data_IF_919565833228
#
_entry.id   IF_919565833228
#
_cell.length_a   1.000
_cell.length_b   1.000
_cell.length_c   1.000
_cell.angle_alpha   90.00
_cell.angle_beta   90.00
_cell.angle_gamma   90.00
#
_symmetry.space_group_name_H-M   'P 1'
#
loop_
_entity.id
_entity.type
_entity.pdbx_description
1 polymer ?
#
# COMPACT_ATOMS: atom_id res chain seq x y z
N UNK A 1 25.30 -7.67 20.00
CA UNK A 1 24.33 -7.13 20.57
C UNK A 1 23.22 -7.86 19.34
N UNK A 2 22.49 -8.51 19.57
CA UNK A 2 21.14 -9.00 18.77
C UNK A 2 20.86 -7.79 17.92
N UNK A 3 20.24 -8.36 16.51
CA UNK A 3 20.12 -7.75 15.27
C UNK A 3 18.94 -6.95 16.10
N UNK A 4 18.83 -5.54 15.52
CA UNK A 4 18.01 -4.46 16.18
C UNK A 4 17.66 -3.94 14.52
N UNK A 5 15.98 -3.95 14.40
CA UNK A 5 15.56 -2.84 13.63
C UNK A 5 15.42 -1.35 14.12
N UNK A 6 15.84 -0.65 13.56
CA UNK A 6 16.08 1.03 13.84
C UNK A 6 15.94 1.51 13.00
N UNK A 7 14.84 2.17 13.71
CA UNK A 7 13.95 3.83 12.91
C UNK A 7 13.37 2.67 11.72
N UNK A 8 12.35 1.95 11.90
CA UNK A 8 11.60 1.46 10.75
C UNK A 8 10.98 2.47 9.37
N UNK A 9 10.48 2.17 8.74
CA UNK A 9 10.03 2.88 7.67
C UNK A 9 8.86 2.23 7.26
N UNK A 10 7.51 2.40 7.61
CA UNK A 10 6.23 2.40 7.07
C UNK A 10 5.56 3.32 5.95
N UNK A 11 5.50 2.60 4.71
CA UNK A 11 4.40 3.30 3.84
C UNK A 11 3.21 3.17 3.81
N UNK A 12 2.28 4.14 4.31
CA UNK A 12 0.85 4.37 4.79
C UNK A 12 -0.14 5.23 3.40
N UNK A 13 -1.04 4.45 2.94
CA UNK A 13 -1.65 4.44 2.12
C UNK A 13 -2.99 3.66 2.11
N UNK A 14 -4.07 4.54 1.17
CA UNK A 14 -5.40 3.58 1.17
C UNK A 14 -4.78 3.00 -0.09
N UNK A 15 -5.49 1.46 -0.31
CA UNK A 15 -5.32 0.33 -1.12
C UNK A 15 -5.15 1.20 -2.65
N UNK A 16 -4.26 0.59 -3.75
CA UNK A 16 -4.44 0.90 -5.17
C UNK A 16 -3.58 2.43 -5.30
N UNK A 17 -3.08 3.03 -4.29
CA UNK A 17 -2.32 4.06 -4.38
C UNK A 17 -0.60 4.30 -4.95
N UNK A 18 -0.54 3.29 -5.76
CA UNK A 18 0.78 3.26 -6.26
C UNK A 18 1.74 2.84 -4.83
N UNK A 19 1.54 2.35 -3.78
CA UNK A 19 2.04 2.12 -2.68
C UNK A 19 3.22 0.92 -2.94
N UNK A 20 2.76 -0.04 -3.73
CA UNK A 20 3.93 -1.45 -3.80
C UNK A 20 4.85 -0.43 -5.00
N UNK A 21 4.37 -0.14 -6.08
CA UNK A 21 5.54 0.85 -6.95
C UNK A 21 6.60 1.48 -5.83
N UNK A 22 6.16 2.39 -5.22
CA UNK A 22 6.79 3.35 -4.09
C UNK A 22 8.00 2.18 -3.60
N UNK A 23 7.57 1.26 -2.72
CA UNK A 23 8.18 -0.04 -2.19
C UNK A 23 9.00 -0.31 -3.17
N UNK A 24 8.56 -0.96 -4.11
CA UNK A 24 9.84 -1.26 -4.90
C UNK A 24 10.90 -0.84 -5.72
N UNK A 25 10.38 0.46 -5.27
CA UNK A 25 11.50 1.73 -6.12
C UNK A 25 12.23 1.43 -4.71
N UNK A 26 12.16 2.27 -3.67
CA UNK A 26 13.08 2.01 -2.39
C UNK A 26 13.49 0.81 -1.91
N UNK A 27 12.71 -0.11 -2.40
CA UNK A 27 14.05 -1.44 -1.87
C UNK A 27 14.82 -2.03 -2.89
N UNK A 28 14.98 -0.96 -3.73
CA UNK A 28 16.39 -1.49 -4.81
C UNK A 28 17.41 -0.39 -4.30
N UNK A 29 17.51 0.45 -2.78
CA UNK A 29 18.40 0.62 -2.17
C UNK A 29 18.86 -0.29 -0.97
N UNK A 30 20.53 -0.54 -0.96
CA UNK A 30 21.33 -1.41 -0.09
C UNK A 30 21.48 -1.05 1.46
N UNK A 31 20.27 0.01 1.74
CA UNK A 31 20.38 0.55 2.79
C UNK A 31 18.89 0.12 3.60
N UNK A 32 17.95 -0.71 2.91
CA UNK A 32 17.05 -0.46 3.14
C UNK A 32 16.67 -2.66 3.23
N UNK A 33 16.05 -3.01 4.31
CA UNK A 33 15.43 -4.08 4.25
C UNK A 33 13.76 -4.25 4.32
N UNK A 34 13.80 -5.56 3.96
CA UNK A 34 12.05 -6.05 3.59
C UNK A 34 11.80 -7.02 4.34
N UNK A 35 10.57 -7.44 4.90
CA UNK A 35 10.07 -9.07 5.42
C UNK A 35 9.97 -9.58 3.41
N UNK A 36 10.03 -8.89 2.26
CA UNK A 36 9.49 -9.70 0.97
C UNK A 36 8.52 -9.83 0.92
N UNK A 37 7.49 -9.18 1.19
CA UNK A 37 6.32 -9.28 1.36
C UNK A 37 5.36 -8.38 2.17
N UNK A 38 4.28 -8.40 2.15
CA UNK A 38 3.04 -7.90 2.97
C UNK A 38 2.74 -8.15 4.47
N UNK A 39 3.03 -7.61 5.61
CA UNK A 39 3.14 -7.58 7.16
C UNK A 39 1.94 -7.98 7.83
N UNK A 40 0.44 -8.11 6.67
CA UNK A 40 -0.39 -8.76 7.78
C UNK A 40 -0.57 -9.97 7.97
N UNK A 41 0.37 -10.95 7.21
CA UNK A 41 0.42 -12.62 7.78
C UNK A 41 1.41 -12.47 9.34
N UNK A 42 1.86 -11.68 9.28
CA UNK A 42 2.70 -11.93 10.60
C UNK A 42 2.02 -10.88 12.04
N UNK A 43 1.82 -10.09 11.64
CA UNK A 43 0.18 -9.56 12.39
C UNK A 43 -0.65 -9.99 12.70
N UNK A 44 -1.76 -10.51 11.92
CA UNK A 44 -2.98 -11.30 11.86
C UNK A 44 -2.37 -13.01 12.32
N UNK A 45 -1.37 -13.64 12.81
CA UNK A 45 -1.58 -14.76 13.27
C UNK A 45 -1.55 -15.15 14.98
N UNK A 46 -1.70 -13.51 15.48
CA UNK A 46 -2.06 -13.04 16.92
C UNK A 46 -3.94 -13.00 16.56
N UNK A 47 -4.48 -13.56 17.58
CA UNK A 47 -6.06 -13.21 17.80
C UNK A 47 -6.41 -11.91 17.92
N UNK A 48 -5.72 -11.33 18.97
CA UNK A 48 -6.01 -10.15 19.32
C UNK A 48 -5.92 -8.93 18.14
N UNK A 49 -5.41 -9.91 17.26
CA UNK A 49 -4.75 -8.44 15.98
C UNK A 49 -5.32 -8.81 14.62
N UNK A 50 -6.12 -10.38 14.83
CA UNK A 50 -6.70 -10.86 13.42
C UNK A 50 -8.32 -10.23 13.33
N UNK A 51 -8.56 -9.37 12.31
CA UNK A 51 -9.77 -8.94 12.64
C UNK A 51 -11.01 -10.76 12.12
N UNK A 52 -10.90 -11.60 11.79
CA UNK A 52 -11.87 -12.79 11.83
C UNK A 52 -11.64 -13.47 12.71
N UNK A 53 -10.98 -13.17 14.59
CA UNK A 53 -10.79 -14.01 15.46
C UNK A 53 -11.37 -12.21 16.36
N UNK A 54 -10.70 -11.87 17.26
CA UNK A 54 -11.05 -10.85 18.31
C UNK A 54 -10.89 -9.01 17.63
N UNK A 55 -10.43 -8.75 16.38
CA UNK A 55 -9.85 -7.35 16.04
C UNK A 55 -10.98 -6.84 15.60
N UNK A 56 -12.32 -8.00 14.74
CA UNK A 56 -13.40 -7.22 14.21
C UNK A 56 -12.89 -6.65 13.02
N UNK A 57 -11.98 -5.88 12.32
CA UNK A 57 -11.64 -5.03 11.65
C UNK A 57 -9.98 -4.85 11.28
N UNK A 58 -9.42 -4.30 10.27
CA UNK A 58 -8.09 -4.03 10.13
C UNK A 58 -7.45 -3.21 11.52
N UNK A 59 -8.20 -2.28 11.90
CA UNK A 59 -8.43 -1.26 13.08
C UNK A 59 -7.38 -2.06 14.21
N UNK A 60 -6.31 -1.39 14.60
CA UNK A 60 -5.50 -1.65 15.62
C UNK A 60 -5.00 -0.77 16.84
N UNK A 61 -5.08 -0.56 17.27
CA UNK A 61 -4.50 0.75 18.06
C UNK A 61 -3.53 -0.11 19.43
N UNK A 62 -3.10 1.32 19.97
CA UNK A 62 -1.80 0.45 20.87
C UNK A 62 -2.10 -0.48 21.79
N UNK A 63 -3.39 -0.87 22.09
CA UNK A 63 -3.86 -1.09 23.67
C UNK A 63 -3.31 -2.72 23.61
N UNK A 64 -3.44 -3.77 22.64
CA UNK A 64 -3.24 -4.65 22.17
C UNK A 64 -1.71 -5.40 23.23
N UNK A 65 -0.79 -3.94 22.95
CA UNK A 65 0.35 -4.01 23.12
C UNK A 65 0.97 -3.25 25.12
N UNK A 66 -0.45 -3.53 25.84
CA UNK A 66 -0.17 -2.90 27.25
C UNK A 66 0.15 -3.66 28.18
N UNK A 67 0.41 -3.62 29.31
CA UNK A 67 0.67 -4.57 30.07
C UNK A 67 1.53 -6.00 29.89
N UNK A 68 1.61 -6.89 30.54
CA UNK A 68 2.63 -7.95 30.43
C UNK A 68 2.88 -8.67 29.53
N UNK A 69 1.06 -9.29 29.01
CA UNK A 69 0.60 -10.12 27.51
C UNK A 69 1.10 -8.56 26.51
N UNK A 70 1.18 -8.06 26.82
CA UNK A 70 0.92 -7.65 25.24
C UNK A 70 2.86 -6.78 25.17
N UNK A 71 3.28 -6.67 25.99
CA UNK A 71 5.25 -6.99 26.18
C UNK A 71 5.50 -8.07 25.46
N UNK A 72 4.74 -9.22 25.98
CA UNK A 72 5.34 -10.28 25.29
C UNK A 72 4.86 -10.46 23.78
N UNK A 73 3.84 -9.82 23.42
CA UNK A 73 3.22 -10.18 21.92
C UNK A 73 4.02 -8.77 20.88
N UNK A 74 4.76 -7.72 21.57
CA UNK A 74 4.99 -7.26 20.86
C UNK A 74 6.69 -7.24 21.09
N UNK A 75 7.61 -8.07 22.02
CA UNK A 75 8.34 -8.83 21.53
C UNK A 75 8.33 -9.83 20.54
N UNK A 76 7.42 -11.09 20.69
CA UNK A 76 6.65 -12.37 19.28
C UNK A 76 7.23 -11.07 18.14
N UNK A 77 5.79 -10.25 17.79
CA UNK A 77 5.97 -9.54 16.86
C UNK A 77 7.55 -8.86 16.03
N UNK A 78 8.21 -7.94 16.40
CA UNK A 78 9.91 -7.51 16.64
C UNK A 78 10.27 -9.29 15.87
N UNK A 79 10.57 -9.67 16.91
CA UNK A 79 11.26 -11.17 16.24
C UNK A 79 10.99 -11.98 15.04
N UNK A 80 9.52 -11.75 15.12
CA UNK A 80 9.05 -12.64 13.56
C UNK A 80 9.39 -11.50 12.62
N UNK A 81 9.02 -10.15 12.63
CA UNK A 81 9.93 -9.11 11.86
C UNK A 81 11.44 -9.40 11.19
N UNK A 82 11.99 -9.10 12.53
CA UNK A 82 13.72 -10.10 12.19
C UNK A 82 13.83 -11.07 11.46
N UNK A 83 13.09 -12.20 11.87
CA UNK A 83 13.09 -13.64 11.28
C UNK A 83 13.12 -13.84 9.86
N UNK A 84 12.65 -12.52 9.38
CA UNK A 84 11.90 -12.62 7.72
C UNK A 84 12.50 -11.62 7.21
N UNK A 85 13.35 -10.77 7.50
CA UNK A 85 14.42 -9.79 6.86
C UNK A 85 14.46 -10.02 5.91
N UNK A 86 14.88 -9.06 4.34
CA UNK A 86 15.77 -9.92 3.30
C UNK A 86 16.19 -8.74 3.04
N UNK A 87 17.25 -8.58 2.47
CA UNK A 87 17.59 -7.35 1.62
C UNK A 87 17.28 -7.46 -0.33
N UNK A 88 17.84 -6.78 -1.34
CA UNK A 88 17.61 -6.85 -2.70
C UNK A 88 17.04 -8.03 -2.95
N UNK A 89 18.41 -8.64 -2.55
CA UNK A 89 18.80 -10.01 -3.36
C UNK A 89 18.26 -11.16 -2.58
N UNK A 90 17.82 -10.67 -1.43
CA UNK A 90 17.01 -11.84 -0.47
C UNK A 90 18.25 -12.36 0.75
N UNK A 91 19.15 -12.08 0.40
CA UNK A 91 19.77 -12.78 1.81
C UNK A 91 19.33 -11.96 3.10
N UNK A 92 19.46 -12.81 3.69
CA UNK A 92 19.43 -12.55 5.47
C UNK A 92 20.02 -11.56 6.10
N UNK A 93 19.54 -10.78 6.88
CA UNK A 93 21.04 -9.86 7.45
C UNK A 93 22.01 -10.47 8.64
N UNK A 94 22.90 -9.59 8.92
CA UNK A 94 24.10 -10.39 9.89
C UNK A 94 22.92 -10.50 11.41
N UNK A 95 23.67 -11.49 11.75
CA UNK A 95 22.93 -11.72 13.22
C UNK A 95 22.94 -10.66 13.96
N UNK A 96 23.81 -9.80 14.43
CA UNK A 96 23.80 -9.04 14.83
C UNK A 96 24.34 -7.49 14.21
N UNK A 97 24.12 -6.14 14.90
CA UNK A 97 23.90 -4.95 14.59
C UNK A 97 22.48 -4.24 14.55
N UNK A 98 22.18 -3.27 13.32
CA UNK A 98 21.29 -2.35 13.00
C UNK A 98 20.87 -2.49 11.98
N UNK A 99 19.57 -2.64 11.53
CA UNK A 99 19.15 -2.21 10.00
C UNK A 99 17.79 -1.65 10.00
N UNK A 100 17.36 -0.99 8.69
CA UNK A 100 16.40 -0.18 8.62
C UNK A 100 15.23 -0.52 7.63
N UNK A 101 14.12 -1.30 8.58
CA UNK A 101 12.91 -1.80 8.03
C UNK A 101 12.38 -1.06 6.85
N UNK A 102 11.96 -1.59 5.63
CA UNK A 102 11.19 -0.77 4.38
C UNK A 102 10.02 -1.70 4.67
N UNK A 103 8.87 -1.28 5.47
CA UNK A 103 7.17 -2.05 5.17
C UNK A 103 6.19 -0.90 4.81
N UNK A 104 5.50 -1.54 3.63
CA UNK A 104 4.21 -1.76 3.34
C UNK A 104 3.37 -2.86 2.80
N UNK A 105 2.33 -2.94 3.64
CA UNK A 105 0.85 -3.58 3.73
C UNK A 105 -0.13 -2.46 4.10
N UNK A 106 -1.72 -2.18 2.97
CA UNK A 106 -2.01 -1.50 2.55
C UNK A 106 -3.24 -1.56 4.03
N UNK A 107 -3.28 -2.66 4.90
CA UNK A 107 -3.87 -2.69 6.01
C UNK A 107 -3.14 -1.77 7.26
N UNK A 108 -1.94 -1.38 7.01
CA UNK A 108 -1.44 -0.71 8.05
C UNK A 108 -1.90 0.80 8.03
N UNK A 109 -2.79 1.21 7.00
CA UNK A 109 -3.25 2.22 7.14
C UNK A 109 -4.37 2.76 8.28
N UNK A 110 -4.87 1.30 8.91
CA UNK A 110 -5.55 1.28 9.93
C UNK A 110 -4.48 0.82 11.32
N UNK A 111 -3.12 0.93 11.34
CA UNK A 111 -2.63 0.59 12.38
C UNK A 111 -1.71 1.39 13.12
N UNK A 112 -1.74 2.49 12.53
CA UNK A 112 -0.88 3.59 12.78
C UNK A 112 -0.31 3.47 14.38
N UNK A 113 -0.87 3.52 15.24
CA UNK A 113 -1.07 3.70 16.61
C UNK A 113 -0.09 2.46 17.26
N UNK A 114 -0.80 1.18 16.23
CA UNK A 114 0.26 -0.14 16.95
C UNK A 114 1.55 0.21 16.34
N UNK A 115 1.98 0.44 14.97
CA UNK A 115 2.98 0.11 14.67
C UNK A 115 4.16 1.70 15.56
N UNK A 116 3.78 2.73 15.67
CA UNK A 116 4.56 3.38 16.78
C UNK A 116 4.36 3.30 18.04
N UNK A 117 3.30 2.36 18.69
CA UNK A 117 3.71 1.40 19.99
C UNK A 117 4.92 0.24 19.51
N UNK A 118 4.50 -0.14 18.76
CA UNK A 118 5.51 -1.51 18.64
C UNK A 118 7.10 -0.84 18.74
N UNK A 119 7.03 0.03 17.22
CA UNK A 119 8.19 0.89 17.44
C UNK A 119 8.18 2.53 17.49
N UNK A 120 8.61 2.92 18.63
CA UNK A 120 8.50 4.23 19.05
C UNK A 120 9.39 5.32 18.45
N UNK A 121 10.04 4.50 17.71
CA UNK A 121 11.01 5.37 17.07
C UNK A 121 10.82 5.70 15.02
N UNK A 122 9.36 4.88 15.31
CA UNK A 122 9.52 4.46 13.10
C UNK A 122 8.96 5.66 12.72
N UNK A 123 9.06 5.60 11.34
CA UNK A 123 8.97 6.75 10.14
C UNK A 123 8.11 6.48 9.79
N UNK A 124 7.18 7.18 9.38
CA UNK A 124 5.97 7.20 8.34
C UNK A 124 5.55 7.76 7.11
N UNK A 125 5.51 7.30 5.96
CA UNK A 125 5.63 7.57 4.62
C UNK A 125 4.04 8.07 4.19
N UNK A 126 3.25 8.82 3.91
CA UNK A 126 1.98 8.84 3.54
C UNK A 126 1.70 9.35 2.18
N UNK A 127 1.23 7.92 1.32
CA UNK A 127 1.68 8.35 0.37
C UNK A 127 0.05 8.06 -0.45
N UNK A 128 -0.30 9.83 -0.77
CA UNK A 128 -1.93 9.59 -1.69
C UNK A 128 -2.02 9.80 -2.91
N UNK A 129 -2.64 9.71 -3.67
CA UNK A 129 -3.04 9.65 -5.17
C UNK A 129 -4.51 10.37 -5.21
N UNK A 130 -4.66 10.36 -6.34
CA UNK A 130 -5.78 11.05 -6.83
C UNK A 130 -7.14 10.28 -6.74
N UNK A 131 -8.13 10.93 -6.36
CA UNK A 131 -9.33 9.83 -5.26
C UNK A 131 -10.08 9.52 -6.99
N UNK A 132 -10.35 10.39 -7.51
CA UNK A 132 -10.77 9.38 -8.95
C UNK A 132 -9.75 7.97 -9.51
N UNK A 133 -8.65 8.49 -9.27
CA UNK A 133 -7.90 7.22 -9.96
C UNK A 133 -7.97 6.10 -8.84
N UNK A 134 -7.89 6.61 -7.91
CA UNK A 134 -7.96 5.60 -6.45
C UNK A 134 -9.15 4.68 -6.66
N UNK A 135 -10.07 5.12 -6.19
CA UNK A 135 -10.93 4.91 -6.15
C UNK A 135 -11.62 4.15 -7.40
N UNK A 136 -11.55 4.44 -8.59
CA UNK A 136 -11.41 3.74 -9.84
C UNK A 136 -10.80 2.22 -9.43
N UNK A 137 -9.41 2.33 -9.45
CA UNK A 137 -8.58 1.16 -9.24
C UNK A 137 -8.99 0.40 -8.24
N UNK A 138 -9.89 0.55 -6.86
CA UNK A 138 -10.07 0.00 -5.82
C UNK A 138 -11.67 -0.87 -6.62
N UNK A 139 -11.99 -0.17 -7.44
CA UNK A 139 -13.57 -0.89 -8.06
C UNK A 139 -12.81 -2.33 -9.17
N UNK A 140 -11.71 -1.89 -9.75
CA UNK A 140 -11.33 -2.76 -10.49
C UNK A 140 -10.46 -4.02 -10.31
N UNK A 141 -9.96 -3.86 -8.87
CA UNK A 141 -9.39 -4.67 -8.21
C UNK A 141 -10.35 -5.86 -7.26
N UNK A 142 -11.82 -5.19 -6.94
CA UNK A 142 -12.60 -6.15 -6.67
C UNK A 142 -13.46 -6.56 -7.58
N UNK A 143 -13.61 -6.44 -8.94
CA UNK A 143 -14.35 -6.95 -9.78
C UNK A 143 -13.06 -8.12 -10.62
N UNK A 144 -11.70 -7.60 -10.61
CA UNK A 144 -10.92 -8.52 -10.84
C UNK A 144 -10.68 -10.11 -10.11
N UNK A 145 -11.09 -9.78 -8.98
CA UNK A 145 -10.99 -11.39 -7.85
C UNK A 145 -9.61 -11.31 -7.81
N UNK A 146 -8.63 -10.79 -8.01
CA UNK A 146 -7.38 -11.44 -7.79
C UNK A 146 -6.96 -10.76 -6.33
N UNK A 147 -7.57 -9.58 -5.51
CA UNK A 147 -7.24 -9.25 -4.40
C UNK A 147 -8.59 -9.51 -3.18
N UNK A 148 -9.44 -10.79 -2.88
CA UNK A 148 -9.80 -11.26 -2.20
C UNK A 148 -8.94 -11.75 -0.86
N UNK A 149 -9.22 -11.14 0.18
CA UNK A 149 -8.71 -11.17 1.27
C UNK A 149 -9.06 -11.55 2.24
N UNK A 150 -10.89 -11.47 2.75
CA UNK A 150 -11.55 -12.53 3.30
C UNK A 150 -12.94 -13.28 2.43
N UNK A 151 -12.40 -14.42 2.10
CA UNK A 151 -13.44 -14.99 0.96
C UNK A 151 -14.52 -15.52 2.12
N UNK A 152 -14.94 -15.44 3.26
CA UNK A 152 -15.35 -16.04 4.42
C UNK A 152 -16.80 -14.89 4.49
N UNK A 153 -16.22 -13.66 4.31
CA UNK A 153 -17.08 -12.43 4.07
C UNK A 153 -17.70 -12.39 2.85
N UNK A 154 -18.80 -12.72 2.63
CA UNK A 154 -19.95 -12.76 1.58
C UNK A 154 -20.57 -11.09 1.20
N UNK A 155 -20.44 -10.53 0.08
CA UNK A 155 -20.96 -9.64 0.16
C UNK A 155 -21.65 -9.36 -1.33
N UNK A 156 -22.45 -8.57 -1.90
CA UNK A 156 -23.54 -8.49 -3.03
C UNK A 156 -22.51 -7.88 -4.61
N UNK A 157 -21.32 -7.65 -3.78
CA UNK A 157 -20.21 -7.41 -4.56
C UNK A 157 -19.00 -8.48 -4.94
N UNK A 158 -19.85 -9.64 -4.39
CA UNK A 158 -18.70 -11.26 -3.95
C UNK A 158 -17.90 -11.35 -3.01
N UNK A 159 -16.85 -11.81 -2.45
CA UNK A 159 -16.27 -11.91 -1.56
C UNK A 159 -15.26 -10.62 -0.76
N UNK A 160 -15.31 -10.72 0.16
CA UNK A 160 -14.23 -9.27 0.62
C UNK A 160 -13.02 -9.16 0.20
N UNK A 161 -12.94 -7.95 -0.37
CA UNK A 161 -11.73 -7.76 -0.85
C UNK A 161 -10.89 -6.02 -0.53
N UNK A 162 -9.28 -6.42 -0.34
CA UNK A 162 -8.61 -5.53 0.20
C UNK A 162 -8.89 -5.07 1.79
N UNK A 163 -8.59 -4.14 2.60
CA UNK A 163 -8.79 -4.07 3.64
C UNK A 163 -10.25 -3.67 4.59
N UNK A 164 -10.22 -4.42 5.32
CA UNK A 164 -11.71 -4.24 6.05
C UNK A 164 -11.28 -3.47 7.52
N UNK A 165 -12.07 -2.14 6.89
CA UNK A 165 -12.44 -0.89 7.85
C UNK A 165 -13.16 -1.14 9.20
N UNK A 166 -13.39 -0.70 10.38
CA UNK A 166 -14.33 -0.41 11.20
C UNK A 166 -15.62 -0.06 10.27
N UNK A 167 -16.91 -0.97 10.65
CA UNK A 167 -18.32 -1.01 10.19
C UNK A 167 -18.42 -0.88 8.82
N UNK A 168 -17.39 -1.82 8.28
CA UNK A 168 -17.62 -2.58 7.19
C UNK A 168 -19.06 -3.73 7.08
N UNK A 169 -19.89 -4.15 7.53
CA UNK A 169 -20.74 -4.48 7.91
C UNK A 169 -22.65 -4.09 7.23
N UNK A 170 -21.65 -2.75 7.31
CA UNK A 170 -22.93 -1.84 7.01
C UNK A 170 -22.70 -1.61 5.46
N UNK A 171 -21.97 -2.05 4.67
CA UNK A 171 -21.26 -2.10 3.03
C UNK A 171 -21.56 -3.48 2.86
N UNK A 172 -21.98 -4.47 3.09
CA UNK A 172 -22.19 -5.89 2.81
C UNK A 172 -23.27 -5.97 1.27
N UNK A 173 -24.04 -5.24 1.96
CA UNK A 173 -25.20 -4.79 0.25
C UNK A 173 -24.72 -3.69 -0.40
N UNK A 174 -23.87 -3.08 0.13
CA UNK A 174 -23.97 -1.32 -0.20
C UNK A 174 -23.12 -1.83 -2.03
N UNK A 175 -23.37 -0.41 -3.06
CA UNK A 175 -23.30 -0.82 -4.64
C UNK A 175 -21.53 -0.46 -4.18
N UNK A 176 -21.20 -1.41 -5.08
CA UNK A 176 -19.25 -1.85 -5.08
C UNK A 176 -18.43 -0.44 -5.13
N UNK A 177 -19.15 0.93 -5.82
CA UNK A 177 -18.27 2.33 -5.87
C UNK A 177 -18.69 2.85 -4.07
N UNK A 178 -19.78 2.64 -3.73
CA UNK A 178 -19.81 2.71 -1.96
C UNK A 178 -19.19 2.14 -1.35
N UNK A 179 -18.40 0.70 -1.12
CA UNK A 179 -17.77 -0.22 -0.31
C UNK A 179 -15.96 0.40 -1.23
N UNK A 180 -16.24 0.61 -2.49
CA UNK A 180 -14.69 1.45 -3.17
C UNK A 180 -14.03 2.67 -2.29
N UNK A 181 -15.61 3.86 -2.18
CA UNK A 181 -14.79 5.04 -1.51
C UNK A 181 -14.99 5.19 -0.20
N UNK A 182 -15.71 4.20 0.32
CA UNK A 182 -15.95 3.61 2.22
C UNK A 182 -14.33 3.12 2.21
N UNK A 183 -13.92 2.30 2.07
CA UNK A 183 -12.66 1.78 1.74
C UNK A 183 -11.32 2.69 1.49
N UNK A 184 -11.44 3.62 0.45
CA UNK A 184 -10.87 5.01 0.32
C UNK A 184 -10.46 5.83 1.40
N UNK A 185 -11.72 6.27 2.06
CA UNK A 185 -12.53 7.10 3.09
C UNK A 185 -11.84 6.68 4.44
N UNK A 186 -12.02 5.18 4.71
CA UNK A 186 -11.82 4.99 5.87
C UNK A 186 -9.86 4.99 6.21
N UNK A 187 -9.55 4.43 4.94
CA UNK A 187 -8.32 4.35 4.85
C UNK A 187 -7.51 5.93 5.57
N UNK A 188 -7.62 7.20 4.57
CA UNK A 188 -6.96 8.08 4.36
C UNK A 188 -7.20 9.09 5.80
N UNK A 189 -8.65 8.64 5.99
CA UNK A 189 -9.17 9.23 7.33
C UNK A 189 -8.46 8.75 8.88
N UNK A 190 -8.15 7.47 8.67
CA UNK A 190 -7.23 6.84 9.99
C UNK A 190 -6.10 7.27 9.54
N UNK A 191 -5.52 7.22 8.32
CA UNK A 191 -3.72 7.69 8.38
C UNK A 191 -3.89 9.37 8.88
N UNK A 192 -4.89 9.77 8.41
CA UNK A 192 -4.54 11.84 8.98
C UNK A 192 -5.01 11.65 10.49
N UNK A 193 -5.85 11.50 11.11
CA UNK A 193 -6.38 11.35 12.30
C UNK A 193 -5.23 10.31 13.38
N UNK A 194 -4.22 9.60 12.82
CA UNK A 194 -3.60 8.89 13.41
C UNK A 194 -2.09 9.68 13.52
N UNK A 195 -1.82 10.02 12.26
CA UNK A 195 -0.13 11.00 12.09
C UNK A 195 -0.34 12.32 13.18
N UNK A 196 -1.58 12.91 13.00
CA UNK A 196 -1.56 14.30 13.70
C UNK A 196 -0.98 13.87 15.09
N UNK A 197 -0.94 12.70 15.57
CA UNK A 197 -0.30 12.45 17.17
C UNK A 197 1.06 11.71 16.60
N UNK A 198 1.68 11.73 15.30
CA UNK A 198 3.42 11.60 15.42
C UNK A 198 4.20 13.16 15.09
N UNK A 199 5.38 13.05 15.57
CA UNK A 199 5.81 14.23 15.33
C UNK A 199 6.29 14.34 14.05
N UNK A 200 6.65 15.97 13.40
CA UNK A 200 6.24 16.24 11.96
C UNK A 200 7.72 15.53 11.78
N UNK A 201 9.18 15.44 12.05
CA UNK A 201 10.04 14.97 11.73
C UNK A 201 10.09 13.40 11.51
N UNK A 202 8.82 12.82 12.07
CA UNK A 202 9.21 11.74 11.57
C UNK A 202 7.46 11.04 10.67
N UNK A 203 7.06 11.87 10.27
CA UNK A 203 6.06 11.91 8.94
C UNK A 203 6.65 12.71 8.10
N UNK A 204 5.97 11.91 6.35
CA UNK A 204 6.52 13.11 5.12
C UNK A 204 5.28 12.53 4.64
N UNK A 205 4.55 13.40 3.56
CA UNK A 205 3.55 13.01 2.66
C UNK A 205 3.87 12.85 1.10
N UNK A 206 3.58 12.21 0.54
CA UNK A 206 3.98 12.25 -1.48
C UNK A 206 2.53 12.07 -2.15
N UNK A 207 2.13 12.79 -2.72
CA UNK A 207 1.32 12.36 -4.19
C UNK A 207 2.10 11.47 -5.47
N UNK A 208 1.51 10.42 -5.34
CA UNK A 208 1.52 9.22 -6.42
C UNK A 208 2.20 10.20 -7.60
N UNK A 209 1.57 10.75 -8.17
CA UNK A 209 2.24 11.95 -9.71
C UNK A 209 3.45 12.41 -9.46
N UNK A 210 4.27 12.37 -7.84
CA UNK A 210 5.40 12.94 -8.09
C UNK A 210 6.06 11.77 -8.20
N UNK A 211 6.01 10.63 -7.98
CA UNK A 211 6.89 9.48 -7.55
C UNK A 211 6.34 8.88 -9.61
N UNK A 212 5.28 9.18 -10.10
CA UNK A 212 5.75 8.82 -11.76
C UNK A 212 5.93 9.79 -12.43
N UNK A 213 5.87 10.82 -12.06
CA UNK A 213 6.76 12.63 -12.83
C UNK A 213 8.36 12.17 -12.86
N UNK A 214 8.63 11.88 -11.54
CA UNK A 214 10.38 12.06 -11.43
C UNK A 214 10.31 11.12 -10.13
N UNK A 215 10.77 9.89 -10.41
CA UNK A 215 10.90 8.73 -9.24
C UNK A 215 11.95 9.35 -8.75
N UNK A 216 13.07 9.75 -9.31
CA UNK A 216 14.54 10.44 -8.69
C UNK A 216 14.48 11.38 -7.86
N UNK A 217 14.07 12.15 -7.84
CA UNK A 217 13.73 13.36 -7.14
C UNK A 217 12.88 12.81 -5.64
N UNK A 218 11.76 12.14 -5.95
CA UNK A 218 11.46 11.33 -4.92
C UNK A 218 11.95 10.60 -3.64
N UNK A 219 12.84 9.75 -4.69
CA UNK A 219 13.65 8.80 -3.56
C UNK A 219 14.86 9.60 -3.11
N UNK A 220 15.44 10.67 -3.76
CA UNK A 220 16.42 11.79 -2.99
C UNK A 220 15.88 12.61 -1.72
N UNK A 221 14.30 12.74 -1.94
CA UNK A 221 13.57 13.22 -1.06
C UNK A 221 13.68 12.11 0.44
N UNK A 222 12.99 11.45 0.06
CA UNK A 222 12.74 10.01 1.22
C UNK A 222 14.11 9.59 1.56
N UNK A 223 15.29 9.31 0.96
CA UNK A 223 16.49 8.88 1.34
C UNK A 223 17.10 10.40 2.49
N UNK A 224 16.77 11.33 2.32
CA UNK A 224 17.27 12.30 3.30
C UNK A 224 16.37 12.15 4.54
N UNK A 225 14.75 11.92 4.65
CA UNK A 225 14.07 11.76 5.33
C UNK A 225 14.39 10.67 6.34
N UNK A 226 14.68 9.26 5.69
CA UNK A 226 14.54 8.55 6.71
C UNK A 226 16.04 8.44 6.58
N UNK A 227 17.07 9.21 6.70
CA UNK A 227 18.57 9.79 6.79
C UNK A 227 19.41 8.09 6.48
N UNK A 228 19.45 8.06 5.17
CA UNK A 228 20.14 6.77 4.17
C UNK A 228 20.81 7.79 3.35
N UNK A 229 22.04 7.11 2.61
CA UNK A 229 22.72 7.82 1.89
C UNK A 229 22.01 7.35 0.44
N UNK A 230 21.87 7.99 -0.53
CA UNK A 230 21.61 7.17 -1.62
C UNK A 230 22.70 6.67 -2.82
N UNK A 231 22.96 5.72 -2.95
CA UNK A 231 24.17 5.72 -3.41
C UNK A 231 24.09 5.79 -5.07
N UNK A 232 25.48 5.24 -5.68
CA UNK A 232 24.93 5.59 -7.49
C UNK A 232 24.34 4.73 -8.01
N UNK A 233 24.44 3.57 -7.82
CA UNK A 233 23.76 2.29 -8.54
C UNK A 233 22.44 2.56 -8.13
N UNK A 234 21.78 2.79 -7.00
CA UNK A 234 20.39 3.24 -6.84
C UNK A 234 19.67 4.29 -7.84
N UNK A 235 20.57 5.57 -7.60
CA UNK A 235 20.78 6.65 -8.19
C UNK A 235 20.32 6.59 -9.98
N UNK A 236 21.39 5.95 -10.17
CA UNK A 236 20.75 5.30 -11.92
C UNK A 236 19.80 5.03 -12.20
N UNK A 237 19.53 3.69 -11.32
CA UNK A 237 18.57 2.74 -11.77
C UNK A 237 16.98 3.22 -12.16
N UNK A 238 17.26 4.84 -11.12
CA UNK A 238 16.01 5.47 -11.03
C UNK A 238 16.03 6.59 -12.85
N UNK A 239 17.29 6.32 -13.60
CA UNK A 239 16.59 7.58 -14.32
C UNK A 239 16.16 6.85 -15.62
N UNK A 240 15.57 5.17 -15.56
CA UNK A 240 14.88 4.61 -16.82
C UNK A 240 13.34 4.92 -16.12
N UNK A 241 12.77 4.83 -16.94
CA UNK A 241 11.17 4.54 -16.64
C UNK A 241 10.82 3.08 -15.44
N UNK A 242 10.26 3.97 -14.70
CA UNK A 242 9.64 2.09 -13.46
C UNK A 242 9.28 1.42 -14.12
N UNK A 243 9.30 0.14 -13.63
CA UNK A 243 8.36 -0.94 -14.23
C UNK A 243 7.54 -1.09 -13.60
N UNK A 244 6.56 -1.44 -14.38
CA UNK A 244 4.94 -2.33 -13.80
C UNK A 244 5.06 -2.80 -12.51
N UNK A 245 4.55 -2.36 -11.27
CA UNK A 245 4.79 -2.93 -10.40
C UNK A 245 4.00 -3.98 -10.31
N UNK A 246 3.88 -5.26 -9.45
CA UNK A 246 3.67 -6.46 -9.35
C UNK A 246 2.21 -6.80 -9.28
N UNK A 247 1.56 -5.85 -8.73
CA UNK A 247 0.15 -6.15 -8.79
C UNK A 247 -0.81 -4.94 -9.70
N UNK A 248 0.47 -4.36 -10.84
CA UNK A 248 -0.76 -3.66 -12.01
C UNK A 248 -1.25 -5.08 -12.47
N UNK A 249 -3.16 -3.99 -12.35
CA UNK A 249 -3.73 -4.66 -13.05
C UNK A 249 -4.22 -4.69 -14.58
N UNK A 250 -3.21 -3.39 -15.04
CA UNK A 250 -3.81 -3.09 -16.27
C UNK A 250 -2.59 -1.75 -16.78
N UNK A 251 -2.04 -1.58 -17.97
CA UNK A 251 -1.26 -0.35 -17.73
C UNK A 251 -1.41 0.85 -17.33
N UNK A 252 -0.84 2.00 -16.84
CA UNK A 252 -1.48 3.06 -16.65
C UNK A 252 -1.56 3.55 -17.73
N UNK A 253 -2.99 4.70 -17.97
CA UNK A 253 -3.41 5.48 -18.83
C UNK A 253 -4.14 6.65 -18.09
N UNK A 254 -3.79 7.89 -18.60
CA UNK A 254 -4.48 9.17 -18.16
C UNK A 254 -6.29 8.60 -18.03
N UNK A 255 -6.75 9.18 -17.64
CA UNK A 255 -8.44 9.22 -17.52
C UNK A 255 -8.89 8.15 -17.61
N UNK A 256 -8.92 6.98 -17.26
CA UNK A 256 -8.59 5.70 -17.25
C UNK A 256 -10.35 5.41 -15.98
N UNK A 257 -10.08 6.38 -15.01
CA UNK A 257 -11.04 6.19 -14.39
C UNK A 257 -12.83 6.70 -14.69
N UNK A 258 -12.60 7.30 -16.18
CA UNK A 258 -13.53 7.94 -16.62
C UNK A 258 -14.44 6.83 -16.77
N UNK A 259 -14.19 5.86 -17.26
CA UNK A 259 -15.65 4.24 -17.00
C UNK A 259 -15.98 4.20 -16.04
N UNK A 260 -15.72 5.11 -15.20
CA UNK A 260 -16.07 4.94 -13.49
C UNK A 260 -16.78 6.07 -13.60
N UNK A 261 -16.85 7.33 -14.13
CA UNK A 261 -17.05 8.20 -13.74
C UNK A 261 -18.64 8.53 -13.25
N UNK A 262 -19.98 8.01 -13.51
CA UNK A 262 -21.09 7.60 -13.31
C UNK A 262 -21.04 7.24 -11.51
N UNK A 263 -20.23 5.95 -11.44
CA UNK A 263 -19.88 5.57 -10.23
C UNK A 263 -19.58 6.95 -9.07
N UNK A 264 -18.28 7.43 -9.70
CA UNK A 264 -17.46 8.54 -9.10
C UNK A 264 -18.61 9.70 -8.67
N UNK A 265 -19.04 9.94 -9.79
CA UNK A 265 -20.37 11.16 -8.95
C UNK A 265 -20.78 11.23 -8.41
N UNK A 266 -21.83 9.66 -7.87
CA UNK A 266 -22.36 9.32 -6.97
C UNK A 266 -21.49 9.43 -5.47
N UNK A 267 -20.54 9.16 -5.74
CA UNK A 267 -20.24 9.26 -4.01
C UNK A 267 -19.49 10.14 -3.93
N UNK A 268 -18.82 11.10 -4.99
CA UNK A 268 -18.21 12.52 -4.94
C UNK A 268 -18.76 13.30 -3.59
N UNK A 269 -19.50 13.78 -3.12
CA UNK A 269 -20.38 14.52 -2.56
C UNK A 269 -19.89 14.26 -0.55
N UNK A 270 -19.74 12.78 -0.78
CA UNK A 270 -19.46 12.49 0.87
C UNK A 270 -17.85 12.42 0.74
N UNK A 271 -16.91 12.52 -0.34
CA UNK A 271 -15.86 12.23 0.10
C UNK A 271 -15.01 13.42 -0.34
N UNK A 272 -15.49 14.43 -1.19
CA UNK A 272 -14.95 15.79 -1.06
C UNK A 272 -14.42 16.39 -0.01
N UNK A 273 -15.42 16.52 1.00
CA UNK A 273 -14.26 17.06 2.33
C UNK A 273 -13.21 16.28 2.98
N UNK A 274 -12.80 15.01 2.97
CA UNK A 274 -12.09 14.65 2.86
C UNK A 274 -10.57 15.03 2.29
N UNK A 275 -11.02 15.16 0.58
CA UNK A 275 -9.73 15.64 -0.14
C UNK A 275 -9.27 17.04 0.27
N UNK A 276 -10.18 17.86 0.91
CA UNK A 276 -9.54 19.07 1.19
C UNK A 276 -9.08 19.04 2.64
N UNK A 277 -9.48 18.01 3.22
CA UNK A 277 -8.18 18.10 4.29
C UNK A 277 -7.02 17.08 4.14
N UNK A 278 -7.07 16.28 3.38
CA UNK A 278 -5.82 15.54 2.74
C UNK A 278 -4.71 16.47 2.40
N UNK A 279 -5.71 17.47 0.87
CA UNK A 279 -5.00 18.69 0.56
C UNK A 279 -4.09 19.68 1.69
N UNK A 280 -4.63 20.01 2.60
CA UNK A 280 -4.23 20.51 3.82
C UNK A 280 -3.37 20.31 4.46
N UNK A 281 -2.85 18.80 4.91
CA UNK A 281 -1.95 18.12 5.07
C UNK A 281 -0.75 17.63 4.37
N UNK A 282 -0.73 18.73 2.87
CA UNK A 282 0.41 17.99 2.68
C UNK A 282 1.63 18.67 2.73
N UNK A 283 2.90 18.29 2.67
CA UNK A 283 4.24 18.79 2.52
C UNK A 283 4.14 19.80 1.67
N UNK A 284 4.99 21.01 2.15
CA UNK A 284 5.79 21.94 1.16
C UNK A 284 5.95 21.26 0.07
N UNK A 285 5.14 21.75 -1.49
CA UNK A 285 5.43 21.70 -2.39
C UNK A 285 5.23 19.93 -3.22
N UNK A 286 4.41 19.15 -2.38
CA UNK A 286 3.76 17.90 -2.90
C UNK A 286 2.59 19.17 -3.83
N UNK A 287 2.34 18.30 -4.83
CA UNK A 287 1.19 18.21 -5.63
C UNK A 287 0.12 18.10 -5.13
N UNK A 288 -1.25 19.46 -5.44
CA UNK A 288 -2.39 18.98 -4.61
C UNK A 288 -3.50 17.30 -5.17
N UNK A 289 -4.32 17.20 -4.42
CA UNK A 289 -5.11 16.38 -5.32
C UNK A 289 -6.20 17.30 -6.17
N UNK A 290 -6.93 16.89 -6.64
CA UNK A 290 -7.70 17.33 -7.72
C UNK A 290 -9.06 17.03 -6.74
N UNK A 291 -9.50 18.05 -6.13
CA UNK A 291 -10.75 18.10 -5.36
C UNK A 291 -12.00 18.43 -6.36
N UNK A 292 -12.09 18.47 -7.86
CA UNK A 292 -13.00 19.06 -8.42
C UNK A 292 -14.05 17.59 -8.84
N UNK A 293 -15.38 17.32 -8.87
CA UNK A 293 -15.59 16.36 -9.14
C UNK A 293 -15.43 15.50 -10.51
N UNK A 294 -15.81 14.27 -10.93
CA UNK A 294 -16.22 14.01 -12.05
C UNK A 294 -16.78 14.73 -12.78
N UNK A 295 -16.82 15.51 -14.02
CA UNK A 295 -17.62 16.07 -15.04
C UNK A 295 -18.63 15.45 -15.15
N UNK A 296 -20.23 16.10 -15.67
CA UNK A 296 -21.33 15.43 -15.87
C UNK A 296 -20.87 14.97 -17.10
N UNK A 297 -20.80 14.87 -17.62
CA UNK A 297 -20.61 14.39 -18.84
C UNK A 297 -19.24 13.01 -19.66
N UNK A 298 -18.58 12.83 -18.30
CA UNK A 298 -17.72 11.72 -17.83
C UNK A 298 -18.72 10.53 -18.07
N UNK A 299 -18.46 10.66 -19.70
CA UNK A 299 -19.86 9.24 -20.65
C UNK A 299 -19.05 8.04 -19.52
N UNK A 300 -20.03 6.82 -19.19
CA UNK A 300 -20.07 5.80 -19.51
C UNK A 300 -19.68 5.38 -20.83
N UNK A 301 -18.95 4.95 -20.64
CA UNK A 301 -17.97 3.87 -22.15
C UNK A 301 -18.96 2.65 -21.62
N UNK A 302 -20.10 1.50 -22.27
CA UNK A 302 -20.67 1.00 -22.12
C UNK A 302 -20.23 -0.35 -21.61
N UNK A 303 -20.05 -0.66 -20.54
CA UNK A 303 -19.24 -2.23 -19.75
C UNK A 303 -19.23 -3.29 -21.08
N UNK A 304 -19.93 -3.11 -21.88
CA UNK A 304 -19.86 -3.78 -23.47
C UNK A 304 -18.91 -3.63 -24.83
N UNK A 305 -17.94 -2.55 -24.49
CA UNK A 305 -16.71 -3.15 -25.28
C UNK A 305 -15.91 -2.86 -24.23
N UNK A 306 -16.08 -4.81 -24.49
CA UNK A 306 -15.08 -5.39 -23.60
C UNK A 306 -13.87 -4.93 -23.91
N UNK A 307 -12.84 -4.34 -23.09
CA UNK A 307 -12.05 -4.91 -22.95
C UNK A 307 -11.22 -6.26 -22.47
N UNK A 308 -11.38 -6.81 -23.75
CA UNK A 308 -10.42 -8.65 -23.71
C UNK A 308 -9.80 -8.34 -22.62
N UNK A 309 -9.79 -9.20 -21.50
CA UNK A 309 -8.75 -8.52 -20.45
C UNK A 309 -7.33 -8.86 -21.12
N UNK A 310 -6.68 -7.66 -21.50
CA UNK A 310 -5.58 -7.37 -21.91
C UNK A 310 -4.51 -7.62 -20.48
N UNK A 311 -4.75 -8.71 -19.93
CA UNK A 311 -3.32 -9.38 -18.47
C UNK A 311 -2.17 -8.66 -19.15
N UNK A 312 -1.86 -7.67 -18.88
CA UNK A 312 -0.52 -7.08 -18.92
C UNK A 312 0.91 -8.13 -18.92
N UNK A 313 0.51 -9.54 -17.87
CA UNK A 313 0.99 -10.40 -18.12
C UNK A 313 0.29 -11.78 -19.07
N UNK A 314 -0.47 -11.65 -19.68
CA UNK A 314 -0.38 -12.79 -20.44
C UNK A 314 0.09 -12.38 -21.93
N UNK A 315 0.75 -11.58 -22.14
CA UNK A 315 1.97 -10.94 -23.24
C UNK A 315 3.27 -11.99 -22.73
N UNK A 316 2.90 -12.29 -21.63
CA UNK A 316 3.93 -13.06 -21.00
C UNK A 316 4.11 -14.43 -21.04
N UNK A 317 3.36 -14.86 -22.44
CA UNK A 317 3.17 -16.07 -22.92
C UNK A 317 4.54 -17.06 -22.99
N UNK A 318 4.61 -18.47 -22.57
CA UNK A 318 5.21 -19.37 -23.21
C UNK A 318 6.42 -19.06 -22.33
N UNK A 319 6.88 -17.95 -21.70
CA UNK A 319 7.64 -17.65 -20.46
C UNK A 319 8.17 -19.13 -19.60
N UNK A 320 9.34 -20.18 -19.91
CA UNK A 320 9.39 -20.85 -19.39
C UNK A 320 10.19 -20.41 -17.31
N UNK A 321 8.85 -21.53 -16.75
CA UNK A 321 9.16 -21.26 -15.17
C UNK A 321 10.41 -21.22 -14.66
N UNK A 322 11.33 -21.57 -15.60
CA UNK A 322 12.63 -21.27 -14.62
C UNK A 322 13.55 -20.04 -15.27
N UNK A 323 12.91 -19.53 -16.79
CA UNK A 323 13.30 -18.36 -17.58
C UNK A 323 13.89 -16.86 -16.41
N UNK A 324 14.61 -16.14 -16.85
CA UNK A 324 14.09 -14.62 -16.35
C UNK A 324 12.94 -14.24 -16.41
N UNK A 325 12.51 -13.32 -15.20
CA UNK A 325 11.04 -12.95 -15.45
C UNK A 325 11.56 -11.61 -16.54
N UNK A 326 9.99 -11.66 -17.62
CA UNK A 326 10.17 -10.50 -18.49
C UNK A 326 10.11 -9.21 -17.76
N UNK A 327 9.68 -8.85 -16.39
CA UNK A 327 9.77 -7.21 -15.80
C UNK A 327 10.88 -7.10 -15.26
N UNK A 328 11.88 -7.71 -15.53
CA UNK A 328 13.18 -6.93 -15.17
C UNK A 328 13.90 -7.30 -14.03
N UNK A 329 12.74 -7.86 -13.32
CA UNK A 329 13.31 -8.25 -11.64
C UNK A 329 14.76 -8.63 -11.38
N UNK A 330 15.05 -9.68 -12.61
CA UNK A 330 15.91 -10.39 -11.77
C UNK A 330 15.58 -11.94 -11.39
N UNK A 331 14.64 -11.77 -11.31
CA UNK A 331 14.50 -13.31 -10.58
C UNK A 331 13.86 -14.20 -11.58
N UNK A 332 14.00 -15.36 -11.30
CA UNK A 332 13.26 -16.34 -12.54
C UNK A 332 11.15 -16.29 -12.40
N UNK A 333 10.90 -16.41 -13.01
CA UNK A 333 9.67 -16.40 -13.86
C UNK A 333 8.95 -17.37 -12.64
N UNK A 334 8.91 -18.18 -12.25
CA UNK A 334 7.99 -19.13 -11.02
C UNK A 334 8.50 -18.45 -9.86
N UNK A 335 9.39 -17.67 -9.84
CA UNK A 335 9.85 -17.18 -8.15
C UNK A 335 8.91 -15.48 -8.11
N UNK A 336 8.70 -15.15 -9.29
CA UNK A 336 8.14 -13.52 -9.62
C UNK A 336 6.68 -13.90 -10.36
N UNK A 337 6.50 -13.14 -11.25
CA UNK A 337 5.31 -13.35 -12.06
C UNK A 337 4.75 -15.05 -12.14
N UNK A 338 5.45 -15.84 -12.20
CA UNK A 338 4.86 -17.34 -12.34
C UNK A 338 4.67 -18.31 -11.00
N UNK A 339 4.48 -17.39 -9.80
CA UNK A 339 4.20 -18.27 -8.53
C UNK A 339 2.76 -18.72 -8.84
N UNK A 340 2.69 -19.93 -8.66
CA UNK A 340 1.12 -20.64 -8.51
C UNK A 340 0.72 -19.77 -6.89
N UNK A 341 0.03 -19.43 -6.82
CA UNK A 341 -0.98 -18.92 -5.68
C UNK A 341 -1.56 -20.35 -5.24
#
# INVERSE_FOLDING_TARGET
MPLLIDRPVFIMAAPRSCSTLLFETMSRSAHLWSIGDESHQLIEQFPPLNPLAEADSNRVTAEPLQGAIGEELGRSLRRAFALNLRDREGARPPPEGSVRLLEKTPKNALRIPFLAALYPDALFIHLVRDPKENIASIIDAWRSRRFVTYPTIATANGPWSLLLPPGWRDRLEAPLEEVAAFQWQAANQHILDDLAAIPRERRCTLNASELLADPRAVAERLCRFIDIPMDEEFASGLMQPLPLSMYTLHAPRPDKWRRHGGALQRVWPRIAPLIDRLNASLDAGTPALDAAGPPPDAVVASPDEAERHHDPHSEMGDVGRNSPCPCGSGRRFKACHGRLT
#
